data_IF_955968549341
#
_entry.id   IF_955968549341
#
_cell.length_a   1.000
_cell.length_b   1.000
_cell.length_c   1.000
_cell.angle_alpha   90.00
_cell.angle_beta   90.00
_cell.angle_gamma   90.00
#
_symmetry.space_group_name_H-M   'P 1'
#
loop_
_entity.id
_entity.type
_entity.pdbx_description
1 polymer ?
#
# COMPACT_ATOMS: atom_id res chain seq x y z
N UNK A 1 0.62 3.98 28.72
CA UNK A 1 -0.10 5.03 27.94
C UNK A 1 0.49 4.60 26.20
N UNK A 2 -0.73 4.82 25.86
CA UNK A 2 -0.74 4.55 24.04
C UNK A 2 0.49 5.47 23.13
N UNK A 3 1.42 4.92 22.46
CA UNK A 3 2.45 5.79 21.52
C UNK A 3 1.72 6.51 20.49
N UNK A 4 0.15 6.70 20.85
CA UNK A 4 -0.38 7.51 19.32
C UNK A 4 0.47 8.76 18.92
N UNK A 5 0.55 8.87 17.57
CA UNK A 5 1.00 9.48 16.65
C UNK A 5 0.49 10.76 16.54
N UNK A 6 1.26 11.90 16.50
CA UNK A 6 0.53 13.06 16.53
C UNK A 6 -0.79 13.44 14.54
N UNK A 7 0.62 12.85 13.82
CA UNK A 7 -0.27 12.45 12.37
C UNK A 7 0.40 11.49 12.15
N UNK A 8 -0.86 11.15 10.89
CA UNK A 8 -0.87 10.10 10.15
C UNK A 8 -0.73 10.55 8.10
N UNK A 9 -0.15 9.58 8.20
CA UNK A 9 0.44 9.52 7.08
C UNK A 9 -0.34 8.60 5.95
N UNK A 10 -1.11 9.08 5.31
CA UNK A 10 -1.91 7.49 4.76
C UNK A 10 -1.91 7.48 3.22
N UNK A 11 -1.31 6.51 2.41
CA UNK A 11 -0.95 6.31 0.99
C UNK A 11 -1.85 5.77 0.52
N UNK A 12 -2.52 6.08 -0.59
CA UNK A 12 -3.79 5.49 -1.89
C UNK A 12 -3.08 5.14 -2.40
N UNK A 13 -3.42 3.46 -2.77
CA UNK A 13 -3.13 2.23 -3.17
C UNK A 13 -4.48 1.76 -4.52
N UNK A 14 -5.77 2.25 -4.29
CA UNK A 14 -6.66 1.79 -5.15
C UNK A 14 -6.76 2.06 -6.14
N UNK A 15 -6.81 3.02 -7.11
CA UNK A 15 -5.99 2.83 -8.36
C UNK A 15 -5.27 1.48 -8.89
N UNK A 16 -3.99 1.37 -8.17
CA UNK A 16 -2.96 0.01 -8.72
C UNK A 16 -3.63 -0.86 -8.47
N UNK A 17 -3.98 -1.39 -7.14
CA UNK A 17 -5.16 -1.80 -6.34
C UNK A 17 -6.01 -3.22 -6.80
N UNK A 18 -6.54 -2.11 -6.71
CA UNK A 18 -8.28 -1.69 -7.33
C UNK A 18 -8.33 -2.33 -9.03
N UNK A 19 -7.59 -1.76 -9.65
CA UNK A 19 -7.72 -1.98 -10.93
C UNK A 19 -7.39 -3.23 -11.38
N UNK A 20 -5.96 -3.57 -10.33
CA UNK A 20 -5.63 -5.17 -11.29
C UNK A 20 -6.10 -6.46 -10.33
N UNK A 21 -7.33 -6.28 -9.30
CA UNK A 21 -8.39 -6.84 -8.93
C UNK A 21 -9.54 -7.30 -9.64
N UNK A 22 -9.78 -6.21 -10.16
CA UNK A 22 -11.07 -6.29 -10.88
C UNK A 22 -11.33 -6.70 -12.12
N UNK A 23 -12.50 -7.32 -12.22
CA UNK A 23 -12.43 -8.34 -13.07
C UNK A 23 -12.64 -8.25 -14.66
N UNK A 24 -13.25 -6.83 -14.53
CA UNK A 24 -13.98 -5.98 -15.98
C UNK A 24 -13.37 -4.96 -16.67
N UNK A 25 -13.20 -4.60 -17.68
CA UNK A 25 -12.67 -3.73 -18.20
C UNK A 25 -12.89 -2.72 -18.17
N UNK A 26 -12.10 -1.65 -16.93
CA UNK A 26 -12.29 -0.54 -16.48
C UNK A 26 -11.68 0.45 -17.42
N UNK A 27 -12.84 1.16 -18.23
CA UNK A 27 -12.31 2.40 -19.05
C UNK A 27 -11.38 3.47 -18.85
N UNK A 28 -10.02 3.56 -19.71
CA UNK A 28 -9.00 4.84 -19.29
C UNK A 28 -9.45 5.83 -18.68
N UNK A 29 -10.67 6.57 -19.24
CA UNK A 29 -11.56 7.60 -18.74
C UNK A 29 -12.09 7.87 -17.44
N UNK A 30 -12.56 6.28 -16.85
CA UNK A 30 -12.95 6.50 -15.66
C UNK A 30 -11.33 6.32 -14.66
N UNK A 31 -10.46 5.51 -15.02
CA UNK A 31 -9.61 5.05 -14.23
C UNK A 31 -9.17 6.72 -13.79
N UNK A 32 -8.89 7.61 -14.75
CA UNK A 32 -8.43 8.58 -14.93
C UNK A 32 -9.46 9.75 -14.22
N UNK A 33 -10.27 9.78 -14.46
CA UNK A 33 -11.48 10.14 -12.95
C UNK A 33 -11.27 9.86 -11.94
N UNK A 34 -11.28 8.62 -11.49
CA UNK A 34 -11.20 8.37 -10.08
C UNK A 34 -9.44 9.08 -9.67
N UNK A 35 -8.76 8.84 -10.10
CA UNK A 35 -7.34 9.85 -9.76
C UNK A 35 -7.55 11.22 -9.40
N UNK A 36 -8.61 11.40 -10.63
CA UNK A 36 -8.24 13.26 -10.54
C UNK A 36 -9.58 13.50 -9.20
N UNK A 37 -10.47 12.37 -9.02
CA UNK A 37 -11.40 12.89 -7.59
C UNK A 37 -10.70 12.72 -6.72
N UNK A 38 -9.66 11.80 -6.56
CA UNK A 38 -8.74 11.15 -5.50
C UNK A 38 -8.06 12.74 -5.37
N UNK A 39 -7.39 12.93 -6.22
CA UNK A 39 -6.75 14.22 -6.05
C UNK A 39 -7.20 15.66 -5.50
N UNK A 40 -8.41 15.95 -4.95
CA UNK A 40 -9.14 17.02 -4.64
C UNK A 40 -9.31 16.14 -3.01
N UNK A 41 -8.63 15.15 -2.86
CA UNK A 41 -9.20 14.71 -0.98
C UNK A 41 -8.15 15.26 -0.65
N UNK A 42 -7.08 15.48 -1.10
CA UNK A 42 -5.13 15.91 -0.20
C UNK A 42 -4.45 14.92 -0.29
N UNK A 43 -4.80 13.98 -0.64
CA UNK A 43 -3.92 12.77 0.04
C UNK A 43 -2.48 13.06 -0.78
N UNK A 44 -1.77 12.19 0.61
CA UNK A 44 0.10 12.71 0.08
C UNK A 44 0.58 12.12 -0.62
N UNK A 45 -0.14 11.00 -1.07
CA UNK A 45 0.15 10.11 -2.67
C UNK A 45 -0.95 9.39 -2.77
N UNK A 46 -1.02 9.09 -4.19
CA UNK A 46 -1.93 8.30 -5.07
C UNK A 46 -0.79 7.37 -5.79
N UNK A 47 -0.91 6.06 -5.94
CA UNK A 47 -0.25 5.18 -6.72
C UNK A 47 -1.39 4.25 -7.75
N UNK A 48 -1.07 5.94 -8.95
CA UNK A 48 -1.80 5.22 -10.06
C UNK A 48 -1.90 4.16 -10.88
N UNK A 49 -1.09 3.14 -10.82
CA UNK A 49 -0.66 2.41 -11.80
C UNK A 49 0.08 1.46 -11.32
N UNK A 50 0.43 0.42 -12.51
CA UNK A 50 1.54 -0.88 -12.47
C UNK A 50 1.76 -0.79 -13.85
N UNK A 51 3.50 -0.63 -13.97
CA UNK A 51 4.25 -1.12 -14.92
C UNK A 51 4.01 -2.54 -15.12
N UNK A 52 3.78 -3.70 -15.05
CA UNK A 52 3.65 -5.23 -15.27
C UNK A 52 3.07 -5.61 -16.47
N UNK A 53 3.25 -6.90 -16.53
CA UNK A 53 3.22 -7.46 -17.96
C UNK A 53 1.24 -7.32 -18.58
N UNK A 54 0.93 -6.60 -19.40
CA UNK A 54 -0.45 -6.70 -19.26
C UNK A 54 -1.05 -8.37 -20.04
N UNK A 55 -0.42 -9.07 -20.65
CA UNK A 55 -0.84 -10.46 -20.24
C UNK A 55 -1.24 -11.21 -18.71
N UNK A 56 -0.28 -10.55 -18.11
CA UNK A 56 -1.07 -11.19 -16.60
C UNK A 56 -1.73 -10.22 -15.71
N UNK A 57 -1.63 -9.37 -16.23
CA UNK A 57 -2.56 -7.84 -15.44
C UNK A 57 -2.87 -7.18 -16.53
N UNK A 58 -4.11 -7.63 -17.37
CA UNK A 58 -4.83 -6.88 -18.53
C UNK A 58 -5.29 -5.32 -17.90
N UNK A 59 -5.67 -5.36 -16.73
CA UNK A 59 -6.51 -4.06 -16.40
C UNK A 59 -5.24 -2.77 -16.09
N UNK A 60 -3.86 -3.22 -15.66
CA UNK A 60 -2.65 -2.30 -15.97
C UNK A 60 -2.09 -2.06 -17.58
N UNK A 61 -3.08 -2.25 -18.74
CA UNK A 61 -2.41 -2.58 -19.88
C UNK A 61 -2.48 -0.97 -20.58
N UNK A 62 -3.17 0.07 -19.92
CA UNK A 62 -3.37 1.55 -20.02
C UNK A 62 -2.92 2.27 -19.54
N UNK A 63 -2.18 1.85 -18.70
CA UNK A 63 -0.84 2.47 -17.33
C UNK A 63 -0.42 3.70 -17.91
N UNK A 64 0.43 3.56 -19.59
CA UNK A 64 1.05 4.98 -19.95
C UNK A 64 -0.20 6.15 -20.07
N UNK A 65 -1.63 5.49 -20.61
CA UNK A 65 -2.54 6.79 -21.15
C UNK A 65 -2.63 6.71 -19.66
N UNK A 66 -3.10 6.41 -18.56
CA UNK A 66 -3.56 7.12 -17.45
C UNK A 66 -2.51 7.73 -16.38
N UNK A 67 -1.18 7.67 -16.83
CA UNK A 67 -0.14 8.65 -16.43
C UNK A 67 -0.03 9.87 -17.29
N UNK A 68 -0.37 9.77 -18.26
CA UNK A 68 -0.63 10.94 -19.31
C UNK A 68 -1.40 11.52 -19.19
N UNK A 69 -2.79 11.02 -18.29
CA UNK A 69 -4.26 11.79 -18.91
C UNK A 69 -4.61 12.31 -17.43
N UNK A 70 -4.01 12.08 -16.30
CA UNK A 70 -4.52 12.44 -15.00
C UNK A 70 -3.66 13.80 -14.90
N UNK A 71 -4.77 14.52 -13.99
CA UNK A 71 -4.53 16.25 -13.75
C UNK A 71 -3.73 15.82 -11.97
N UNK A 72 -2.87 16.39 -11.88
CA UNK A 72 -1.91 16.46 -11.05
C UNK A 72 -1.92 17.82 -9.85
N UNK A 73 -2.10 17.52 -8.44
CA UNK A 73 -1.99 18.21 -7.32
C UNK A 73 -0.91 18.52 -6.99
N UNK A 74 -0.65 20.16 -6.44
CA UNK A 74 0.41 20.44 -5.76
C UNK A 74 -0.50 19.64 -4.50
N UNK A 75 1.15 19.12 -3.93
CA UNK A 75 0.97 18.39 -2.03
C UNK A 75 0.74 16.79 -2.43
N UNK A 76 0.18 16.29 -3.62
CA UNK A 76 0.10 15.09 -3.83
C UNK A 76 1.06 14.47 -4.79
N UNK A 77 2.04 13.14 -3.95
CA UNK A 77 2.84 12.12 -5.00
C UNK A 77 2.12 11.45 -5.79
N UNK A 78 2.41 10.97 -7.38
CA UNK A 78 2.20 10.14 -8.37
C UNK A 78 2.78 9.30 -8.21
N UNK A 79 2.81 7.99 -7.64
CA UNK A 79 3.68 6.94 -7.90
C UNK A 79 3.17 5.52 -8.54
N UNK A 80 3.44 5.09 -8.78
CA UNK A 80 3.28 3.75 -10.04
C UNK A 80 4.44 2.72 -9.02
N UNK A 81 3.83 1.10 -9.38
CA UNK A 81 4.27 0.21 -9.05
C UNK A 81 5.13 -0.73 -10.15
N UNK A 82 6.40 -1.60 -10.28
CA UNK A 82 7.15 -1.79 -11.25
C UNK A 82 7.78 -3.60 -10.40
N UNK A 83 7.72 -4.28 -10.79
CA UNK A 83 8.10 -5.95 -10.48
C UNK A 83 9.64 -6.31 -11.21
N UNK A 84 10.31 -5.37 -12.41
CA UNK A 84 11.46 -5.78 -12.53
C UNK A 84 11.95 -4.38 -13.56
N UNK A 85 13.03 -4.17 -14.26
CA UNK A 85 13.71 -3.56 -15.05
C UNK A 85 12.64 -3.09 -16.36
N UNK A 86 12.14 -3.96 -16.86
CA UNK A 86 11.62 -3.15 -17.98
C UNK A 86 10.25 -1.94 -17.68
N UNK A 87 9.80 -2.59 -16.70
CA UNK A 87 8.77 -1.67 -16.07
C UNK A 87 9.15 -0.17 -14.99
N UNK A 88 10.13 -0.57 -14.94
CA UNK A 88 10.98 0.72 -14.32
C UNK A 88 11.15 1.49 -15.43
N UNK A 89 12.32 1.12 -16.40
CA UNK A 89 12.71 1.90 -17.32
C UNK A 89 11.38 2.75 -18.61
N UNK A 90 9.77 1.81 -18.51
CA UNK A 90 8.69 2.49 -18.57
C UNK A 90 8.33 3.51 -17.73
N UNK A 91 8.15 3.10 -16.48
CA UNK A 91 7.97 4.53 -15.62
C UNK A 91 8.90 5.39 -15.47
N UNK A 92 9.80 5.58 -15.34
CA UNK A 92 11.04 6.42 -15.88
C UNK A 92 11.06 7.29 -17.36
N UNK A 93 10.20 6.66 -18.42
CA UNK A 93 9.75 7.07 -19.64
C UNK A 93 8.67 7.83 -19.48
N UNK A 94 7.85 7.50 -18.35
CA UNK A 94 6.71 8.23 -18.15
C UNK A 94 6.79 10.05 -17.65
N UNK A 95 7.90 10.28 -17.31
CA UNK A 95 8.36 11.49 -17.01
C UNK A 95 7.46 12.78 -15.98
N UNK A 96 6.35 11.61 -15.50
CA UNK A 96 5.23 12.59 -14.69
C UNK A 96 5.09 12.23 -13.36
N UNK A 97 5.84 10.72 -13.13
CA UNK A 97 5.50 10.10 -11.83
C UNK A 97 6.61 11.05 -10.57
N UNK A 98 6.17 10.78 -9.14
CA UNK A 98 7.21 10.98 -8.26
C UNK A 98 8.02 9.87 -8.07
N UNK A 99 8.99 9.20 -8.66
CA UNK A 99 9.93 8.20 -8.61
C UNK A 99 10.60 7.98 -7.30
N UNK A 100 10.34 6.77 -6.64
CA UNK A 100 11.36 6.45 -5.98
C UNK A 100 12.00 4.57 -5.25
N UNK A 101 13.12 4.69 -5.16
CA UNK A 101 13.49 3.54 -5.51
C UNK A 101 13.06 3.05 -4.07
N UNK A 102 12.85 1.19 -4.10
CA UNK A 102 12.59 0.52 -3.05
C UNK A 102 12.88 -0.85 -3.02
N UNK A 103 13.23 -1.54 -2.02
CA UNK A 103 13.42 -3.01 -1.47
C UNK A 103 12.71 -3.63 -1.40
N UNK A 104 12.07 -4.68 -2.01
CA UNK A 104 11.02 -5.61 -1.81
C UNK A 104 11.50 -6.65 -1.41
N UNK A 105 10.93 -7.40 -0.22
CA UNK A 105 11.30 -8.91 -0.08
C UNK A 105 9.71 -9.58 0.41
N UNK A 106 9.80 -10.66 0.65
CA UNK A 106 8.69 -11.75 1.16
C UNK A 106 8.97 -12.67 1.90
N UNK A 107 8.36 -12.83 3.37
CA UNK A 107 8.53 -13.55 4.31
C UNK A 107 8.40 -15.28 4.00
N UNK A 108 7.02 -15.31 2.77
CA UNK A 108 7.31 -16.75 2.35
C UNK A 108 7.68 -17.06 0.85
N UNK A 109 8.63 -18.05 0.97
CA UNK A 109 9.48 -18.12 -0.24
C UNK A 109 8.32 -18.61 -1.62
N UNK A 110 7.18 -19.84 -1.13
CA UNK A 110 6.52 -20.41 -2.03
C UNK A 110 5.63 -19.74 -2.41
N UNK A 111 5.06 -18.20 -1.53
CA UNK A 111 4.23 -17.20 -2.30
C UNK A 111 5.02 -16.46 -2.90
N UNK A 112 6.33 -16.08 -3.03
CA UNK A 112 7.52 -15.16 -3.97
C UNK A 112 7.17 -16.37 -5.29
N UNK A 113 7.66 -17.47 -4.76
CA UNK A 113 7.86 -18.20 -6.75
C UNK A 113 6.46 -18.53 -7.40
N UNK A 114 5.26 -18.01 -6.45
CA UNK A 114 4.30 -18.05 -7.44
C UNK A 114 3.52 -16.55 -7.86
N UNK A 115 3.82 -15.12 -7.04
CA UNK A 115 3.76 -14.32 -7.54
C UNK A 115 4.62 -13.69 -8.13
N UNK A 116 5.61 -13.77 -7.92
CA UNK A 116 6.86 -13.41 -8.87
C UNK A 116 8.04 -14.49 -9.79
N UNK A 117 8.09 -15.98 -9.56
CA UNK A 117 8.49 -16.77 -10.05
C UNK A 117 10.16 -16.38 -10.31
N UNK A 118 10.72 -16.28 -8.72
CA UNK A 118 11.84 -16.30 -8.38
C UNK A 118 11.88 -17.04 -6.63
N UNK A 119 13.04 -17.80 -6.29
CA UNK A 119 13.19 -18.17 -5.02
C UNK A 119 14.12 -16.64 -4.07
N UNK A 120 14.14 -16.60 -2.84
CA UNK A 120 15.07 -15.83 -2.24
C UNK A 120 16.58 -15.47 -2.52
N UNK A 121 17.22 -16.52 -3.01
CA UNK A 121 18.88 -16.22 -2.94
C UNK A 121 18.25 -15.23 -4.54
N UNK A 122 17.31 -15.88 -5.21
CA UNK A 122 17.03 -14.80 -6.79
C UNK A 122 16.77 -13.40 -6.73
N UNK A 123 15.47 -13.54 -5.60
CA UNK A 123 15.21 -12.00 -5.03
C UNK A 123 16.40 -11.18 -4.62
N UNK A 124 17.11 -11.93 -3.75
CA UNK A 124 18.39 -10.89 -3.19
C UNK A 124 19.05 -10.16 -4.58
N UNK A 125 19.38 -10.94 -5.14
CA UNK A 125 20.26 -10.51 -6.20
C UNK A 125 19.43 -9.69 -7.07
N UNK A 126 18.49 -9.81 -7.90
CA UNK A 126 17.47 -8.52 -7.71
C UNK A 126 17.18 -7.65 -7.35
N UNK A 127 16.90 -7.52 -6.42
CA UNK A 127 17.19 -6.27 -5.46
C UNK A 127 17.92 -5.25 -5.01
N UNK A 128 19.48 -6.08 -4.92
CA UNK A 128 20.67 -5.57 -5.40
C UNK A 128 21.04 -4.70 -6.61
N UNK A 129 20.55 -5.46 -7.48
CA UNK A 129 20.69 -4.84 -9.07
C UNK A 129 19.62 -3.29 -9.08
N UNK A 130 18.15 -3.75 -8.62
CA UNK A 130 17.51 -3.26 -8.70
C UNK A 130 17.58 -1.44 -7.72
N UNK A 131 18.33 -1.96 -6.91
CA UNK A 131 18.93 -0.57 -6.00
C UNK A 131 20.18 0.45 -6.85
N UNK A 132 21.07 -0.60 -7.67
CA UNK A 132 21.78 0.20 -8.78
C UNK A 132 21.35 0.69 -9.60
N UNK A 133 20.73 0.23 -10.06
CA UNK A 133 19.25 1.27 -11.53
C UNK A 133 18.77 1.74 -10.64
N UNK A 134 18.10 1.96 -9.64
CA UNK A 134 17.55 3.49 -8.93
C UNK A 134 18.85 4.71 -8.73
N UNK A 135 19.73 4.02 -8.28
CA UNK A 135 21.00 5.10 -8.06
C UNK A 135 21.71 5.96 -9.47
N UNK A 136 21.33 4.99 -10.19
CA UNK A 136 21.95 5.23 -11.89
C UNK A 136 20.84 6.21 -12.47
N UNK A 137 19.64 6.02 -11.64
CA UNK A 137 18.73 7.31 -12.35
C UNK A 137 18.44 8.56 -11.38
N UNK A 138 19.46 8.27 -10.70
CA UNK A 138 19.10 9.24 -9.79
C UNK A 138 18.23 9.51 -8.71
N UNK A 139 17.52 8.37 -8.47
CA UNK A 139 16.75 8.06 -7.56
C UNK A 139 17.42 8.09 -6.52
N UNK A 140 16.46 8.14 -5.04
CA UNK A 140 16.86 8.15 -3.39
C UNK A 140 16.15 6.74 -3.24
N UNK A 141 16.76 5.66 -2.36
CA UNK A 141 15.91 4.61 -1.86
C UNK A 141 15.97 4.29 -0.40
N UNK A 142 15.19 5.00 0.10
CA UNK A 142 14.50 4.97 1.58
C UNK A 142 13.61 4.10 2.27
N UNK A 143 12.63 3.25 1.31
CA UNK A 143 11.96 2.74 1.93
C UNK A 143 12.44 1.33 1.46
N UNK A 144 11.73 0.57 2.39
CA UNK A 144 11.86 -1.28 2.05
C UNK A 144 10.26 -1.59 2.45
N UNK A 145 9.93 -2.64 1.61
CA UNK A 145 8.64 -3.80 1.77
C UNK A 145 8.72 -5.27 2.18
N UNK A 146 8.08 -6.07 2.99
CA UNK A 146 7.60 -7.32 2.71
C UNK A 146 6.70 -7.51 2.89
N UNK A 147 6.00 -8.33 1.68
CA UNK A 147 4.69 -8.93 1.59
C UNK A 147 4.85 -10.68 2.22
N UNK A 148 3.56 -10.77 3.15
CA UNK A 148 3.53 -11.96 3.82
C UNK A 148 3.90 -12.02 5.36
N UNK A 149 3.87 -10.58 6.12
CA UNK A 149 4.63 -10.59 7.19
C UNK A 149 3.71 -11.18 8.13
N UNK A 150 2.81 -11.50 8.36
CA UNK A 150 1.71 -11.52 9.11
C UNK A 150 1.18 -13.19 8.76
N UNK A 151 1.48 -13.79 7.55
CA UNK A 151 0.92 -15.16 7.51
C UNK A 151 1.11 -15.29 6.16
N UNK A 152 1.22 -16.47 5.77
CA UNK A 152 1.08 -17.01 4.40
C UNK A 152 -0.35 -18.10 4.20
N UNK A 153 -0.97 -17.97 3.33
CA UNK A 153 -2.23 -18.97 3.03
C UNK A 153 -1.53 -20.76 2.92
N UNK A 154 -0.05 -20.75 2.19
CA UNK A 154 0.65 -21.59 1.37
C UNK A 154 1.55 -22.45 2.76
N UNK A 155 1.95 -21.56 3.19
CA UNK A 155 3.57 -21.82 4.17
C UNK A 155 2.36 -21.96 5.64
N UNK A 156 1.57 -21.51 6.59
CA UNK A 156 0.93 -21.15 7.39
C UNK A 156 1.23 -19.94 7.96
N UNK A 157 1.61 -19.79 9.64
CA UNK A 157 1.85 -19.15 10.33
C UNK A 157 3.60 -18.93 9.77
N UNK A 158 3.81 -16.95 10.15
CA UNK A 158 4.88 -16.83 9.97
C UNK A 158 5.41 -16.31 11.26
N UNK A 159 6.60 -16.64 11.63
CA UNK A 159 7.08 -16.72 12.86
C UNK A 159 7.61 -15.25 13.14
N UNK A 160 7.70 -14.28 14.18
CA UNK A 160 8.55 -12.75 14.24
C UNK A 160 9.59 -13.38 14.27
N UNK A 161 10.72 -14.07 14.50
CA UNK A 161 11.80 -14.55 13.91
C UNK A 161 12.19 -14.14 12.38
N UNK A 162 11.07 -15.13 11.25
CA UNK A 162 11.73 -14.92 9.86
C UNK A 162 11.10 -13.41 9.45
N UNK A 163 10.27 -12.61 10.06
CA UNK A 163 9.97 -11.14 9.66
C UNK A 163 11.31 -10.70 10.27
N UNK A 164 12.50 -10.63 11.37
CA UNK A 164 13.43 -9.75 11.80
C UNK A 164 14.52 -10.33 10.66
N UNK A 165 14.39 -11.46 10.52
CA UNK A 165 15.29 -12.31 9.79
C UNK A 165 15.55 -11.51 7.80
N UNK A 166 14.10 -11.38 7.65
CA UNK A 166 14.31 -10.43 6.34
C UNK A 166 14.16 -9.26 6.28
N UNK A 167 14.15 -8.56 7.36
CA UNK A 167 14.17 -7.07 7.49
C UNK A 167 15.64 -7.56 7.86
N UNK A 168 16.38 -7.46 8.61
CA UNK A 168 18.01 -7.79 8.49
C UNK A 168 19.11 -8.16 7.06
N UNK A 169 18.67 -8.95 6.55
CA UNK A 169 19.03 -9.33 5.06
C UNK A 169 18.27 -8.03 4.14
N UNK A 170 17.15 -7.33 3.94
CA UNK A 170 17.55 -6.23 4.01
C UNK A 170 17.70 -5.43 4.20
N UNK A 171 18.89 -4.97 5.08
CA UNK A 171 19.18 -3.75 5.24
C UNK A 171 20.98 -4.40 5.11
N UNK A 172 21.11 -5.88 4.86
CA UNK A 172 22.21 -5.94 4.30
C UNK A 172 22.40 -5.50 3.16
N UNK A 173 21.39 -5.33 2.50
CA UNK A 173 21.12 -5.28 0.80
C UNK A 173 22.01 -3.61 1.01
N UNK A 174 20.71 -2.75 1.56
CA UNK A 174 20.79 -1.37 1.64
C UNK A 174 22.41 -0.94 1.92
N UNK A 175 22.82 -1.76 3.22
CA UNK A 175 24.18 -1.30 3.65
C UNK A 175 25.09 -1.61 2.24
N UNK A 176 25.60 -2.67 1.88
CA UNK A 176 25.94 -3.26 0.34
C UNK A 176 25.96 -1.91 -0.58
N UNK A 177 24.36 -1.27 -0.98
CA UNK A 177 24.66 -0.58 -2.03
C UNK A 177 24.64 0.89 -1.67
N UNK A 178 25.29 1.05 -0.45
CA UNK A 178 25.62 2.08 0.00
C UNK A 178 24.21 3.21 0.46
N UNK A 179 22.81 2.88 0.38
CA UNK A 179 22.08 3.36 1.04
C UNK A 179 21.53 3.38 2.61
N UNK A 180 20.44 3.66 3.07
CA UNK A 180 19.84 4.14 4.17
C UNK A 180 18.36 4.38 4.27
N UNK A 181 17.86 2.58 4.78
CA UNK A 181 16.45 2.81 4.89
C UNK A 181 16.18 2.97 5.81
N UNK A 182 15.02 4.50 6.07
CA UNK A 182 14.23 5.06 7.09
C UNK A 182 12.41 4.49 7.06
N UNK A 183 11.96 3.55 6.43
CA UNK A 183 10.68 3.22 6.55
C UNK A 183 10.44 1.65 5.80
N UNK A 184 10.05 0.59 6.47
CA UNK A 184 10.07 -0.35 6.44
C UNK A 184 8.73 -0.62 6.71
N UNK A 185 7.55 -1.31 5.11
CA UNK A 185 6.71 -0.88 5.51
C UNK A 185 6.48 -3.22 5.24
N UNK A 186 5.53 -3.46 6.56
CA UNK A 186 4.80 -4.58 6.21
C UNK A 186 3.71 -4.74 6.42
N UNK A 187 3.15 -6.03 5.14
CA UNK A 187 2.23 -5.86 4.40
C UNK A 187 1.57 -7.33 4.73
N UNK A 188 0.18 -7.32 5.54
CA UNK A 188 -0.58 -8.64 5.64
C UNK A 188 -1.25 -8.80 4.87
N UNK A 189 -0.52 -8.92 3.21
CA UNK A 189 -0.80 -9.82 2.03
C UNK A 189 -1.96 -10.57 1.97
N UNK A 190 -1.95 -11.50 3.00
CA UNK A 190 -3.34 -12.93 3.24
C UNK A 190 -4.38 -12.53 4.24
N UNK A 191 -4.40 -10.89 5.10
CA UNK A 191 -5.52 -10.84 5.61
C UNK A 191 -5.08 -11.87 7.08
N UNK A 192 -4.07 -12.21 7.74
CA UNK A 192 -3.21 -12.99 8.65
C UNK A 192 -3.58 -12.19 9.84
N UNK A 193 -3.35 -10.79 9.72
CA UNK A 193 -3.07 -10.00 11.07
C UNK A 193 -4.27 -9.88 11.72
N UNK A 194 -3.64 -9.91 13.41
CA UNK A 194 -4.83 -9.54 14.45
C UNK A 194 -4.16 -8.17 15.28
N UNK A 195 -4.71 -7.39 15.69
CA UNK A 195 -4.27 -7.02 16.95
C UNK A 195 -3.30 -6.80 17.81
N UNK A 196 -3.29 -8.16 17.88
CA UNK A 196 -1.96 -8.56 19.07
C UNK A 196 -0.89 -9.31 18.44
N UNK A 197 -1.43 -9.45 16.95
CA UNK A 197 0.16 -10.23 15.84
C UNK A 197 0.67 -8.90 15.72
N UNK A 198 0.15 -7.47 15.18
CA UNK A 198 0.38 -6.43 14.98
C UNK A 198 1.07 -6.20 15.75
N UNK A 199 0.62 -5.86 17.38
CA UNK A 199 1.58 -4.99 18.22
C UNK A 199 2.79 -6.31 18.64
N UNK A 200 2.42 -7.41 18.60
CA UNK A 200 3.73 -8.46 18.10
C UNK A 200 5.02 -7.99 17.67
N UNK A 201 4.72 -8.29 16.23
CA UNK A 201 5.87 -7.81 15.27
C UNK A 201 6.40 -6.59 15.37
N UNK A 202 5.33 -5.66 15.45
CA UNK A 202 6.18 -3.99 15.05
C UNK A 202 6.92 -4.02 16.74
N UNK A 203 6.07 -4.44 18.21
CA UNK A 203 6.95 -4.36 18.98
C UNK A 203 8.37 -4.70 18.47
N UNK A 204 8.58 -6.12 18.32
CA UNK A 204 9.55 -6.42 18.28
C UNK A 204 10.76 -5.96 16.93
N UNK A 205 10.12 -5.09 15.80
CA UNK A 205 10.82 -4.33 14.91
C UNK A 205 11.77 -3.38 15.65
N UNK A 206 10.77 -2.33 16.29
CA UNK A 206 11.57 -1.22 17.12
C UNK A 206 12.11 -1.29 18.38
N UNK A 207 11.82 -2.65 19.25
CA UNK A 207 13.02 -2.99 19.60
C UNK A 207 13.96 -3.23 19.53
N UNK A 208 14.52 -4.23 17.83
CA UNK A 208 15.58 -4.52 17.35
C UNK A 208 16.38 -2.96 16.77
N UNK A 209 15.24 -2.33 15.96
CA UNK A 209 15.79 -1.31 15.09
C UNK A 209 15.06 -0.09 15.56
N UNK A 210 15.23 0.60 16.62
CA UNK A 210 14.16 2.20 17.12
C UNK A 210 14.11 3.03 16.11
N UNK A 211 15.18 3.21 15.32
CA UNK A 211 15.23 4.03 14.48
C UNK A 211 14.37 3.66 13.17
N UNK A 212 14.07 2.68 13.25
CA UNK A 212 13.42 1.91 11.85
C UNK A 212 11.82 2.68 11.85
N UNK A 213 11.42 3.64 10.74
CA UNK A 213 10.21 3.92 10.81
C UNK A 213 9.25 2.62 10.21
N UNK A 214 8.74 2.38 11.09
CA UNK A 214 7.52 1.09 10.57
C UNK A 214 6.24 1.27 9.83
N UNK A 215 6.00 1.16 8.31
CA UNK A 215 4.69 1.31 7.59
C UNK A 215 3.78 -0.24 8.07
N UNK A 216 2.28 0.33 7.63
CA UNK A 216 1.20 -0.93 7.55
C UNK A 216 0.83 -0.81 6.54
N UNK A 217 0.64 -2.04 5.65
CA UNK A 217 -0.45 -2.03 4.77
C UNK A 217 -1.29 -3.68 5.27
N UNK A 218 -2.73 -3.14 5.41
CA UNK A 218 -3.28 -4.41 5.76
C UNK A 218 -4.29 -4.24 4.83
N UNK A 219 -4.46 -5.53 4.81
CA UNK A 219 -5.84 -6.30 4.03
C UNK A 219 -6.78 -6.86 5.37
N UNK A 220 -7.84 -6.12 3.97
CA UNK A 220 -9.41 -6.56 5.19
C UNK A 220 -10.07 -7.89 4.98
N UNK A 221 -9.42 -8.73 4.40
CA UNK A 221 -10.17 -9.47 3.76
C UNK A 221 -11.14 -10.66 4.89
N UNK A 222 -10.76 -10.59 6.32
CA UNK A 222 -11.46 -10.96 7.60
C UNK A 222 -12.06 -10.37 8.67
N UNK A 223 -12.27 -9.06 7.91
CA UNK A 223 -12.97 -7.77 8.93
C UNK A 223 -12.16 -7.62 9.86
N UNK A 224 -10.90 -7.51 9.79
CA UNK A 224 -9.70 -7.09 11.09
C UNK A 224 -8.74 -5.78 10.45
N UNK A 225 -9.09 -5.27 9.13
CA UNK A 225 -7.98 -4.59 8.78
C UNK A 225 -8.03 -2.94 9.54
N UNK A 226 -9.18 -2.13 10.05
CA UNK A 226 -9.15 -0.94 10.81
C UNK A 226 -8.45 -1.37 12.25
N UNK A 227 -9.12 -2.50 12.77
CA UNK A 227 -8.91 -3.04 14.15
C UNK A 227 -6.95 -3.42 13.98
N UNK A 228 -6.54 -3.98 13.28
CA UNK A 228 -5.07 -3.81 13.15
C UNK A 228 -4.70 -2.76 13.24
N UNK A 229 -5.13 -1.39 12.23
CA UNK A 229 -4.35 -0.18 12.61
C UNK A 229 -4.37 0.54 13.36
N UNK A 230 -5.92 0.51 13.85
CA UNK A 230 -5.86 0.61 15.44
C UNK A 230 -4.88 0.36 16.23
N UNK A 231 -4.41 -1.01 15.88
CA UNK A 231 -3.07 -1.55 17.20
C UNK A 231 -1.95 -1.53 16.61
N UNK A 232 -1.53 -0.58 15.48
CA UNK A 232 -0.55 -0.55 14.84
C UNK A 232 -0.33 1.51 15.66
N UNK A 233 -1.68 2.40 15.37
CA UNK A 233 -1.63 3.49 15.76
C UNK A 233 -0.89 3.37 17.62
N UNK A 234 -1.48 2.10 18.35
CA UNK A 234 -0.96 2.16 19.69
C UNK A 234 0.06 1.89 20.18
N UNK A 235 0.90 1.40 18.78
CA UNK A 235 2.66 1.42 18.95
C UNK A 235 3.02 2.11 18.16
N UNK A 236 2.27 3.50 17.55
CA UNK A 236 3.36 4.77 17.20
C UNK A 236 3.62 4.51 15.54
N UNK A 237 2.70 3.61 15.36
CA UNK A 237 2.68 3.43 13.92
C UNK A 237 2.10 4.97 12.75
N UNK A 238 3.00 5.91 12.34
CA UNK A 238 2.50 6.86 11.58
C UNK A 238 2.10 6.91 9.97
N UNK A 239 2.36 5.55 9.37
CA UNK A 239 2.31 5.42 7.85
C UNK A 239 1.35 4.20 7.66
N UNK A 240 0.17 4.94 7.05
CA UNK A 240 0.00 3.52 6.16
C UNK A 240 -0.74 3.32 4.51
N UNK A 241 -0.39 2.31 4.40
CA UNK A 241 -1.17 2.19 2.89
C UNK A 241 -2.62 1.58 3.07
N UNK A 242 -3.45 2.11 2.37
CA UNK A 242 -4.86 2.19 2.29
C UNK A 242 -5.44 2.02 1.00
N UNK A 243 -6.52 1.84 0.57
CA UNK A 243 -7.74 1.98 -0.77
C UNK A 243 -8.85 2.71 -0.45
N UNK A 244 -9.29 3.53 -1.09
CA UNK A 244 -10.21 3.91 -1.36
C UNK A 244 -11.50 2.98 -1.69
N UNK A 245 -12.61 3.14 -0.61
CA UNK A 245 -13.68 2.05 -0.82
C UNK A 245 -13.27 0.79 -0.48
N UNK A 246 -12.21 0.45 0.03
CA UNK A 246 -11.62 -0.79 0.37
C UNK A 246 -11.35 -1.90 -1.01
N UNK A 247 -11.11 -1.22 -1.99
CA UNK A 247 -10.43 -1.42 -3.47
C UNK A 247 -9.16 -2.60 -3.51
N UNK A 248 -9.34 -3.51 -3.80
CA UNK A 248 -7.55 -3.93 -3.84
C UNK A 248 -7.89 -5.59 -3.37
N UNK A 249 -7.02 -6.03 -3.31
CA UNK A 249 -6.50 -7.70 -2.69
C UNK A 249 -5.72 -8.01 -3.65
N UNK A 250 -4.75 -9.20 -3.08
CA UNK A 250 -3.87 -9.93 -4.26
C UNK A 250 -4.35 -11.23 -4.85
N UNK A 251 -4.29 -10.88 -6.00
CA UNK A 251 -5.09 -12.56 -7.46
C UNK A 251 -4.08 -13.29 -7.09
N UNK A 252 -2.49 -13.37 -6.07
CA UNK A 252 -1.96 -14.39 -5.93
C UNK A 252 -1.55 -15.04 -4.43
N UNK A 253 -2.68 -14.51 -3.59
CA UNK A 253 -3.52 -14.96 -1.98
C UNK A 253 -3.87 -15.94 -1.42
N UNK A 254 -4.67 -16.50 -3.18
CA UNK A 254 -5.04 -17.69 -3.06
C UNK A 254 -6.58 -17.54 -2.07
N UNK A 255 -7.64 -16.61 -1.62
CA UNK A 255 -8.35 -16.11 -1.56
C UNK A 255 -9.12 -15.64 -2.51
N UNK A 256 -10.68 -16.08 -2.71
CA UNK A 256 -11.80 -15.91 -3.60
C UNK A 256 -12.46 -14.55 -3.36
N UNK A 257 -12.57 -14.21 -1.79
CA UNK A 257 -13.90 -13.65 -1.17
C UNK A 257 -13.04 -12.25 -1.06
N UNK A 258 -14.07 -11.04 -0.69
CA UNK A 258 -14.27 -9.83 -1.20
C UNK A 258 -14.32 -8.65 0.20
N UNK A 259 -13.08 -8.74 0.44
CA UNK A 259 -12.02 -7.75 1.28
C UNK A 259 -10.57 -7.83 0.89
N UNK A 260 -10.21 -6.51 -0.14
CA UNK A 260 -9.37 -5.68 -0.41
C UNK A 260 -8.43 -5.20 1.13
N UNK A 261 -8.05 -4.34 0.54
CA UNK A 261 -7.24 -2.91 1.84
C UNK A 261 -7.54 -2.87 2.84
N UNK A 262 -7.77 -1.84 3.98
CA UNK A 262 -8.26 -1.28 4.63
C UNK A 262 -8.58 0.00 3.72
N UNK A 263 -9.98 0.21 4.00
CA UNK A 263 -10.66 1.42 3.39
C UNK A 263 -9.93 3.15 4.08
N UNK A 264 -9.87 3.46 2.98
CA UNK A 264 -9.05 4.90 2.85
C UNK A 264 -9.65 5.67 4.11
N UNK A 265 -10.98 6.03 3.44
CA UNK A 265 -11.96 7.11 3.87
C UNK A 265 -12.16 6.37 5.61
N UNK A 266 -12.28 4.79 6.14
CA UNK A 266 -12.64 4.33 7.31
C UNK A 266 -11.42 4.78 8.28
N UNK A 267 -10.44 4.54 7.66
CA UNK A 267 -9.08 5.07 8.54
C UNK A 267 -8.65 6.21 8.86
N UNK A 268 -9.19 7.33 7.32
CA UNK A 268 -9.11 8.81 7.81
C UNK A 268 -10.17 9.01 9.03
N UNK A 269 -11.28 8.70 9.01
CA UNK A 269 -12.43 8.83 9.57
C UNK A 269 -11.71 8.22 11.41
N UNK A 270 -11.49 7.26 11.77
CA UNK A 270 -10.66 7.07 12.28
C UNK A 270 -9.67 7.71 13.15
N UNK A 271 -8.65 8.32 12.12
CA UNK A 271 -7.40 8.83 12.70
C UNK A 271 -8.40 11.10 13.30
N UNK A 272 -9.66 10.97 12.14
CA UNK A 272 -10.72 12.23 12.84
C UNK A 272 -10.87 12.39 14.66
N UNK A 273 -11.23 11.29 14.28
CA UNK A 273 -12.67 10.58 15.65
C UNK A 273 -11.53 10.84 16.71
N UNK A 274 -10.48 10.04 16.52
CA UNK A 274 -9.13 10.26 17.45
C UNK A 274 -8.47 11.84 17.84
N UNK A 275 -8.57 12.47 17.12
CA UNK A 275 -8.01 13.86 16.93
C UNK A 275 -6.21 13.74 16.77
N UNK A 276 -6.40 12.44 15.54
CA UNK A 276 -4.77 12.72 14.79
C UNK A 276 -4.90 13.55 13.24
N UNK A 277 -3.97 13.74 13.32
CA UNK A 277 -3.98 14.91 11.73
C UNK A 277 -3.42 14.12 11.18
N UNK A 278 -4.51 13.71 9.87
CA UNK A 278 -3.90 13.05 8.52
C UNK A 278 -3.81 14.37 7.38
N UNK A 279 -4.12 15.58 7.25
CA UNK A 279 -4.35 16.40 6.50
C UNK A 279 -5.55 15.89 5.15
N UNK A 280 -6.20 15.02 5.11
CA UNK A 280 -7.35 14.61 3.84
C UNK A 280 -8.24 15.13 4.21
N UNK A 281 -9.09 15.63 3.24
CA UNK A 281 -10.48 16.22 3.27
C UNK A 281 -11.27 14.84 3.12
N UNK A 282 -12.03 14.18 4.21
CA UNK A 282 -12.66 13.07 4.22
C UNK A 282 -14.50 13.26 3.57
N UNK A 283 -14.63 14.51 3.60
CA UNK A 283 -15.86 14.52 2.59
C UNK A 283 -15.65 14.39 1.15
N UNK A 284 -14.07 15.10 0.71
CA UNK A 284 -13.74 14.65 -1.03
C UNK A 284 -13.10 13.50 -1.06
N UNK A 285 -13.12 12.79 -0.02
CA UNK A 285 -12.03 11.41 -0.16
C UNK A 285 -13.53 10.35 -0.15
N UNK A 286 -14.54 10.75 0.37
CA UNK A 286 -16.00 10.09 0.30
C UNK A 286 -16.53 9.83 -0.86
N UNK A 287 -16.81 11.10 -1.69
CA UNK A 287 -17.03 11.28 -2.75
C UNK A 287 -16.33 10.25 -3.50
N UNK A 288 -14.94 10.98 -4.07
CA UNK A 288 -13.88 9.65 -4.55
C UNK A 288 -14.53 7.88 -4.51
N UNK A 289 -14.57 7.62 -3.25
CA UNK A 289 -15.07 6.66 -2.65
C UNK A 289 -16.13 6.24 -3.17
N UNK A 290 -17.66 6.98 -3.28
CA UNK A 290 -18.96 6.45 -4.34
C UNK A 290 -18.51 6.20 -5.89
N UNK A 291 -17.24 7.62 -6.16
CA UNK A 291 -17.06 7.06 -7.98
C UNK A 291 -16.31 5.52 -7.53
N UNK A 292 -15.13 5.51 -6.79
CA UNK A 292 -15.59 4.29 -7.11
C UNK A 292 -16.00 2.54 -7.30
N UNK A 293 -16.76 2.45 -6.77
CA UNK A 293 -18.57 2.09 -6.28
C UNK A 293 -18.82 1.77 -7.74
N UNK A 294 -19.63 3.18 -8.25
CA UNK A 294 -19.73 3.52 -9.56
C UNK A 294 -19.05 3.15 -10.85
N UNK A 295 -17.35 3.25 -11.31
CA UNK A 295 -16.38 2.67 -11.42
C UNK A 295 -16.20 1.45 -11.92
N UNK A 296 -16.41 0.51 -10.74
CA UNK A 296 -15.93 -0.85 -10.46
C UNK A 296 -17.24 -1.43 -10.90
N UNK A 297 -18.59 -1.03 -10.64
CA UNK A 297 -19.47 -1.38 -11.17
C UNK A 297 -20.33 -2.54 -10.02
N UNK A 298 -19.89 -3.06 -8.67
CA UNK A 298 -20.69 -3.65 -8.11
C UNK A 298 -20.02 -2.39 -6.45
N UNK A 299 -21.08 -3.37 -5.64
CA UNK A 299 -20.74 -2.63 -4.08
C UNK A 299 -19.39 -2.40 -3.52
N UNK A 300 -18.97 -1.94 -2.76
CA UNK A 300 -17.86 -1.72 -2.12
C UNK A 300 -17.51 -1.89 -0.45
N UNK A 301 -16.98 -2.02 0.23
CA UNK A 301 -17.13 -2.21 1.80
C UNK A 301 -17.15 -0.85 2.52
N UNK A 302 -16.68 0.11 1.93
CA UNK A 302 -16.14 1.82 2.67
C UNK A 302 -17.40 2.13 3.18
N UNK A 303 -17.50 1.94 4.75
CA UNK A 303 -18.53 2.53 5.51
C UNK A 303 -18.82 4.15 5.81
N UNK A 304 -17.82 4.69 5.92
CA UNK A 304 -18.04 6.42 5.71
C UNK A 304 -18.42 6.63 4.69
N UNK A 305 -18.24 6.59 3.62
CA UNK A 305 -18.91 6.55 2.46
C UNK A 305 -20.46 6.81 1.82
N UNK A 306 -20.90 5.71 3.13
CA UNK A 306 -22.18 5.69 2.96
C UNK A 306 -22.71 6.25 4.46
N UNK A 307 -22.27 6.27 5.37
CA UNK A 307 -22.99 7.05 6.51
C UNK A 307 -22.37 7.96 6.82
N UNK A 308 -21.39 8.87 6.06
CA UNK A 308 -20.69 10.23 6.32
C UNK A 308 -20.40 10.60 7.85
N UNK A 309 -19.61 11.70 8.10
CA UNK A 309 -18.77 12.19 9.15
C UNK A 309 -19.73 12.37 10.47
N UNK A 310 -19.38 11.95 11.40
CA UNK A 310 -20.30 12.51 12.99
C UNK A 310 -19.91 14.13 12.97
N UNK A 311 -19.25 14.67 12.40
CA UNK A 311 -18.96 16.42 12.42
C UNK A 311 -20.38 16.78 12.00
N UNK A 312 -21.36 16.51 10.94
CA UNK A 312 -22.09 16.74 10.43
C UNK A 312 -23.53 16.74 11.29
N UNK A 313 -23.67 15.29 12.11
CA UNK A 313 -24.80 15.21 13.25
C UNK A 313 -24.06 16.50 14.51
N UNK A 314 -23.09 16.45 14.67
CA UNK A 314 -22.74 16.84 15.59
C UNK A 314 -23.10 18.99 15.77
N UNK A 315 -23.28 19.30 14.54
CA UNK A 315 -22.88 20.61 14.30
C UNK A 315 -24.63 20.89 13.92
N UNK A 316 -25.99 20.02 13.61
CA UNK A 316 -27.02 19.91 13.78
C UNK A 316 -27.64 20.10 14.87
N UNK A 317 -26.90 19.45 16.04
CA UNK A 317 -27.76 18.69 17.66
C UNK A 317 -27.69 20.35 18.16
#
# INVERSE_FOLDING_TARGET
MADYPKRVRINEEGPREGFQFEKGPIATADKIALIDALSEARLPQIQVCSFVNPARVPGMADADEVVAGITRKPGTAYTALWLNEKGFDRALAAGRLDLKGSISMVASETFMKRNQNRDFAENHRVQMHMVRRYLDAGLTVERASMMAAFGCNFEGEVPVARVLDVIAETLEIAEACGVAIRTYSLADTMAWATPASVQRVVGAVRERWPDLNVALHLHDTRGMGIANAFAGLQMGVDTFDASVAGLGGCPFAGHRAAAGNVCSEDLAFLCEEMGIETGIDLDALSEAARLAERVVGHALPGSVMKAGRLSGYRSAA
#
